data_IF_961245258809
#
_entry.id   IF_961245258809
#
_cell.length_a   1.000
_cell.length_b   1.000
_cell.length_c   1.000
_cell.angle_alpha   90.00
_cell.angle_beta   90.00
_cell.angle_gamma   90.00
#
_symmetry.space_group_name_H-M   'P 1'
#
loop_
_entity.id
_entity.type
_entity.pdbx_description
1 polymer ?
#
# COMPACT_ATOMS: atom_id res chain seq x y z
N UNK A 1 -7.26 -24.27 -21.90
CA UNK A 1 -7.97 -23.92 -20.85
C UNK A 1 -7.18 -23.93 -19.68
N UNK A 2 -5.90 -25.20 -19.48
CA UNK A 2 -5.28 -24.63 -17.50
C UNK A 2 -4.60 -23.24 -17.32
N UNK A 3 -4.36 -22.57 -18.31
CA UNK A 3 -4.12 -21.07 -18.23
C UNK A 3 -4.92 -20.00 -17.52
N UNK A 4 -6.28 -20.30 -17.64
CA UNK A 4 -7.18 -19.53 -17.28
C UNK A 4 -8.20 -19.44 -16.09
N UNK A 5 -7.75 -21.07 -15.49
CA UNK A 5 -7.89 -21.07 -13.91
C UNK A 5 -6.24 -21.00 -13.26
N UNK A 6 -5.09 -20.62 -13.68
CA UNK A 6 -4.16 -20.06 -13.01
C UNK A 6 -4.15 -18.83 -12.52
N UNK A 7 -4.78 -18.15 -13.58
CA UNK A 7 -4.97 -16.72 -13.50
C UNK A 7 -6.15 -16.12 -12.66
N UNK A 8 -7.24 -17.19 -12.88
CA UNK A 8 -8.46 -17.02 -11.65
C UNK A 8 -8.00 -17.52 -10.57
N UNK A 9 -7.29 -18.65 -10.07
CA UNK A 9 -6.52 -19.09 -8.79
C UNK A 9 -5.77 -17.87 -8.39
N UNK A 10 -5.11 -17.11 -9.10
CA UNK A 10 -4.51 -15.63 -8.51
C UNK A 10 -5.75 -14.86 -7.96
N UNK A 11 -6.06 -14.83 -8.49
CA UNK A 11 -8.00 -13.92 -8.32
C UNK A 11 -8.71 -14.24 -7.36
N UNK A 12 -8.58 -15.27 -6.53
CA UNK A 12 -8.94 -16.02 -5.72
C UNK A 12 -8.53 -16.52 -4.35
N UNK A 13 -6.95 -15.68 -4.52
CA UNK A 13 -6.25 -15.84 -3.28
C UNK A 13 -5.69 -17.55 -2.71
N UNK A 14 -5.62 -18.35 -3.57
CA UNK A 14 -5.63 -19.92 -3.29
C UNK A 14 -3.95 -20.04 -3.40
N UNK A 15 -3.26 -18.97 -3.32
CA UNK A 15 -1.74 -19.41 -3.33
C UNK A 15 -1.51 -20.69 -2.03
N UNK A 16 -0.58 -21.16 -2.09
CA UNK A 16 -0.01 -21.73 -0.78
C UNK A 16 0.17 -20.75 0.06
N UNK A 17 -0.65 -21.39 1.63
CA UNK A 17 -0.64 -20.48 2.71
C UNK A 17 0.50 -20.08 3.23
N UNK A 18 1.66 -19.69 2.86
CA UNK A 18 2.86 -19.28 3.51
C UNK A 18 2.46 -19.09 5.14
N UNK A 19 3.55 -19.87 5.96
CA UNK A 19 2.79 -19.76 7.21
C UNK A 19 3.04 -17.96 7.42
N UNK A 20 2.13 -17.53 8.10
CA UNK A 20 1.94 -15.86 8.30
C UNK A 20 3.13 -15.07 8.81
N UNK A 21 4.19 -15.58 9.23
CA UNK A 21 5.47 -15.43 9.99
C UNK A 21 6.42 -15.06 8.56
N UNK A 22 5.96 -15.61 7.97
CA UNK A 22 7.18 -15.62 6.50
C UNK A 22 6.43 -14.92 5.78
N UNK A 23 5.10 -14.37 5.01
CA UNK A 23 4.45 -13.51 4.45
C UNK A 23 5.17 -12.64 5.36
N UNK A 24 5.09 -11.98 6.91
CA UNK A 24 5.35 -11.16 7.19
C UNK A 24 6.88 -10.67 7.30
N UNK A 25 7.55 -11.94 7.48
CA UNK A 25 9.30 -11.60 7.08
C UNK A 25 9.50 -11.33 5.50
N UNK A 26 8.72 -11.24 4.38
CA UNK A 26 9.19 -11.26 3.48
C UNK A 26 8.64 -9.94 3.18
N UNK A 27 7.70 -9.45 3.53
CA UNK A 27 7.23 -8.38 3.63
C UNK A 27 8.06 -7.33 4.45
N UNK A 28 8.84 -7.46 5.54
CA UNK A 28 9.09 -6.63 6.25
C UNK A 28 10.80 -6.94 5.38
N UNK A 29 11.97 -7.55 4.83
CA UNK A 29 12.64 -7.81 4.25
C UNK A 29 12.06 -6.59 3.20
N UNK A 30 11.30 -6.80 2.08
CA UNK A 30 11.56 -6.44 1.32
C UNK A 30 11.07 -4.55 1.77
N UNK A 31 10.11 -4.70 2.69
CA UNK A 31 10.74 -2.86 3.08
C UNK A 31 11.47 -2.23 3.56
N UNK A 32 12.75 -2.92 4.28
CA UNK A 32 13.68 -2.70 4.54
C UNK A 32 14.68 -2.43 3.40
N UNK A 33 14.95 -3.26 2.50
CA UNK A 33 15.41 -3.30 1.01
C UNK A 33 15.19 -2.39 0.32
N UNK A 34 13.81 -1.46 0.58
CA UNK A 34 13.31 -0.48 -0.41
C UNK A 34 14.47 0.80 -0.44
N UNK A 35 14.95 0.89 -1.00
CA UNK A 35 16.36 2.13 -1.40
C UNK A 35 15.11 3.67 -0.96
N UNK A 36 13.58 3.62 -1.44
CA UNK A 36 13.49 5.03 -1.32
C UNK A 36 12.76 4.93 0.15
N UNK A 37 12.62 3.78 0.95
CA UNK A 37 11.82 3.87 2.39
C UNK A 37 13.35 4.14 2.98
N UNK A 38 14.63 3.69 2.73
CA UNK A 38 15.98 4.04 3.17
C UNK A 38 16.03 5.80 3.17
N UNK A 39 16.05 6.22 1.64
CA UNK A 39 16.19 7.44 1.64
C UNK A 39 15.52 8.78 2.21
N UNK A 40 14.34 8.36 2.55
CA UNK A 40 12.91 8.70 3.24
C UNK A 40 13.10 8.87 4.67
N UNK A 41 13.71 8.01 5.27
CA UNK A 41 13.89 8.00 6.75
C UNK A 41 15.23 8.67 7.17
N UNK A 42 16.18 8.23 5.94
CA UNK A 42 17.57 9.16 6.16
C UNK A 42 17.70 10.43 6.03
N UNK A 43 16.60 11.28 5.20
CA UNK A 43 16.26 12.53 4.91
C UNK A 43 15.74 13.32 6.26
N UNK A 44 14.33 12.35 6.93
CA UNK A 44 13.50 12.92 7.67
C UNK A 44 14.19 12.71 9.02
N UNK A 45 14.36 11.28 9.25
CA UNK A 45 14.31 11.22 10.94
C UNK A 45 16.05 11.71 11.43
N UNK A 46 17.03 12.48 10.88
CA UNK A 46 18.02 12.98 11.46
C UNK A 46 17.65 14.31 12.15
N UNK A 47 16.42 14.93 11.09
CA UNK A 47 16.01 16.07 11.93
C UNK A 47 15.16 16.56 12.81
N UNK A 48 14.96 15.32 13.75
CA UNK A 48 14.43 15.05 14.72
C UNK A 48 15.09 14.24 15.96
N UNK A 49 16.06 14.24 15.55
CA UNK A 49 17.36 13.33 16.85
C UNK A 49 18.15 14.80 16.99
N UNK A 50 18.08 14.43 18.26
CA UNK A 50 18.92 15.46 19.39
C UNK A 50 20.35 14.45 19.39
N UNK A 51 21.36 15.47 18.90
CA UNK A 51 22.83 14.55 18.74
C UNK A 51 23.49 15.11 20.36
N UNK A 52 22.96 15.84 21.34
CA UNK A 52 23.84 15.94 22.12
C UNK A 52 23.18 15.33 23.43
N UNK A 53 22.42 14.47 22.96
CA UNK A 53 21.46 13.41 24.50
C UNK A 53 22.39 12.10 24.11
N UNK A 54 23.48 11.93 23.13
CA UNK A 54 24.24 10.42 22.99
C UNK A 54 23.73 9.35 22.45
N UNK A 55 22.07 8.98 22.57
CA UNK A 55 21.37 8.02 22.29
C UNK A 55 20.76 7.71 20.22
N UNK A 56 21.57 8.36 19.57
CA UNK A 56 20.98 9.10 18.25
C UNK A 56 19.63 7.67 17.44
N UNK A 57 20.79 6.82 17.30
CA UNK A 57 20.28 5.28 16.94
C UNK A 57 19.04 5.06 17.62
N UNK A 58 18.88 5.28 18.94
CA UNK A 58 18.02 4.64 19.85
C UNK A 58 16.52 5.38 19.26
N UNK A 59 16.42 6.83 19.11
CA UNK A 59 15.66 7.63 18.96
C UNK A 59 14.99 7.60 17.52
N UNK A 60 16.14 7.21 16.74
CA UNK A 60 15.90 7.12 15.23
C UNK A 60 14.87 5.64 15.06
N UNK A 61 15.44 4.84 15.97
CA UNK A 61 14.80 3.60 16.04
C UNK A 61 13.21 3.58 16.41
N UNK A 62 12.93 4.56 17.38
CA UNK A 62 12.16 4.98 17.85
C UNK A 62 11.33 5.38 17.53
N UNK A 63 11.48 7.10 16.77
CA UNK A 63 10.84 7.79 15.05
C UNK A 63 10.32 6.46 14.16
N UNK A 64 11.15 5.72 14.23
CA UNK A 64 10.70 4.91 12.66
C UNK A 64 9.40 3.60 13.46
N UNK A 65 9.95 3.39 14.28
CA UNK A 65 8.53 2.60 15.10
C UNK A 65 7.05 3.23 15.30
N UNK A 66 7.50 4.80 15.64
CA UNK A 66 6.06 5.43 15.65
C UNK A 66 5.19 5.96 14.24
N UNK A 67 6.22 6.07 13.29
CA UNK A 67 5.82 6.13 11.99
C UNK A 67 5.33 4.94 11.39
N UNK A 68 5.70 3.86 11.85
CA UNK A 68 5.20 2.28 11.01
C UNK A 68 4.33 2.25 12.16
N UNK A 69 3.71 2.34 13.38
CA UNK A 69 2.36 2.30 13.84
C UNK A 69 1.59 3.28 12.98
N UNK A 70 1.82 4.51 13.15
CA UNK A 70 0.73 5.37 12.52
C UNK A 70 0.43 4.93 11.15
N UNK A 71 1.33 4.58 10.16
CA UNK A 71 0.94 4.08 8.94
C UNK A 71 0.31 2.61 8.81
N UNK A 72 0.34 1.76 9.81
CA UNK A 72 -0.16 0.15 10.06
C UNK A 72 -1.57 0.74 10.32
N UNK A 73 -1.89 1.81 11.61
CA UNK A 73 -3.39 2.11 12.08
C UNK A 73 -4.23 3.00 10.89
N UNK A 74 -3.26 3.85 10.10
CA UNK A 74 -4.26 4.23 8.66
C UNK A 74 -4.37 3.78 7.75
N UNK A 75 -3.48 2.65 7.77
CA UNK A 75 -3.76 1.42 6.44
C UNK A 75 -5.08 0.59 7.19
N UNK A 76 -5.09 0.41 8.31
CA UNK A 76 -5.72 -0.19 9.07
C UNK A 76 -7.35 -0.05 8.32
N UNK A 77 -7.49 1.31 8.88
CA UNK A 77 -8.82 2.23 9.29
C UNK A 77 -9.13 2.36 7.76
N UNK A 78 -8.48 2.51 6.47
CA UNK A 78 -8.60 2.61 4.93
C UNK A 78 -8.92 1.18 5.04
N UNK A 79 -8.26 0.29 5.09
CA UNK A 79 -8.94 -1.15 4.52
C UNK A 79 -10.07 -1.37 5.33
N UNK A 80 -10.27 -0.92 6.38
CA UNK A 80 -12.09 -1.81 7.60
C UNK A 80 -12.86 -0.57 6.79
N UNK A 81 -12.42 1.01 6.36
CA UNK A 81 -13.33 1.75 5.62
C UNK A 81 -13.60 1.05 4.32
N UNK A 82 -12.61 0.53 3.74
CA UNK A 82 -13.27 0.04 2.02
C UNK A 82 -13.96 -1.38 2.47
N UNK A 83 -13.54 -2.00 3.22
CA UNK A 83 -14.82 -3.58 3.46
C UNK A 83 -15.69 -2.71 3.39
N UNK A 84 -16.09 -1.87 4.52
CA UNK A 84 -16.98 -1.58 5.04
C UNK A 84 -17.95 -1.00 4.13
N UNK A 85 -17.11 0.13 3.32
CA UNK A 85 -18.04 0.38 1.89
C UNK A 85 -18.13 -0.55 0.78
N UNK A 86 -17.41 -1.57 0.71
CA UNK A 86 -17.09 -2.44 -0.15
C UNK A 86 -18.81 -3.50 0.44
N UNK A 87 -18.86 -4.18 1.44
CA UNK A 87 -20.20 -4.89 2.04
C UNK A 87 -21.23 -4.37 1.79
N UNK A 88 -21.34 -2.60 2.10
CA UNK A 88 -22.13 -2.28 1.75
C UNK A 88 -22.59 -1.95 -0.24
N UNK A 89 -22.29 -1.57 -0.90
CA UNK A 89 -21.94 -1.36 -1.90
C UNK A 89 -22.52 -2.89 -2.38
N UNK A 90 -21.94 -3.81 -2.34
CA UNK A 90 -22.52 -5.29 -2.43
C UNK A 90 -23.92 -5.48 -2.12
N UNK A 91 -24.38 -4.64 -1.52
CA UNK A 91 -26.03 -4.91 -1.09
C UNK A 91 -27.10 -4.20 -1.91
N UNK A 92 -26.32 -3.40 -3.59
CA UNK A 92 -27.25 -3.06 -4.75
C UNK A 92 -26.03 -3.12 -5.43
N UNK A 93 -26.82 -4.55 -7.01
CA UNK A 93 -25.96 -4.07 -8.42
C UNK A 93 -25.52 -3.13 -8.83
N UNK A 94 -26.84 -1.97 -8.90
CA UNK A 94 -26.87 -0.77 -9.56
C UNK A 94 -25.42 0.06 -8.90
N UNK A 95 -25.18 -0.07 -8.02
CA UNK A 95 -23.92 0.96 -6.93
C UNK A 95 -23.02 0.76 -7.17
N UNK A 96 -22.39 -0.56 -7.03
CA UNK A 96 -21.47 -1.18 -7.28
C UNK A 96 -21.10 -0.66 -9.18
N UNK A 97 -21.83 -0.88 -10.36
CA UNK A 97 -21.75 -0.51 -11.21
C UNK A 97 -21.04 1.02 -11.47
N UNK A 98 -22.16 2.31 -10.50
CA UNK A 98 -21.85 3.19 -11.18
C UNK A 98 -20.30 3.75 -10.35
N UNK A 99 -19.85 2.85 -9.43
CA UNK A 99 -18.90 3.86 -8.74
C UNK A 99 -17.05 2.75 -9.54
N UNK A 100 -17.65 1.67 -9.76
CA UNK A 100 -17.16 0.91 -10.76
C UNK A 100 -16.84 1.89 -12.34
N UNK A 101 -17.62 2.30 -12.64
CA UNK A 101 -17.84 3.15 -13.90
C UNK A 101 -17.36 4.38 -14.10
N UNK A 102 -17.37 5.22 -12.32
CA UNK A 102 -16.61 6.21 -12.22
C UNK A 102 -15.38 6.14 -12.19
N UNK A 103 -14.53 5.59 -11.36
CA UNK A 103 -13.10 4.62 -11.26
C UNK A 103 -12.28 4.68 -12.72
N UNK A 104 -13.03 3.98 -13.12
CA UNK A 104 -12.80 3.28 -14.58
C UNK A 104 -12.80 4.55 -15.62
N UNK A 105 -13.72 5.67 -15.85
CA UNK A 105 -13.52 6.82 -16.04
C UNK A 105 -12.69 7.55 -15.59
N UNK A 106 -12.07 7.94 -14.53
CA UNK A 106 -11.26 8.56 -13.83
C UNK A 106 -9.84 8.10 -14.48
N UNK A 107 -9.65 6.65 -14.72
CA UNK A 107 -8.61 6.47 -15.11
C UNK A 107 -8.45 6.16 -16.44
N UNK A 108 -9.14 6.40 -17.24
CA UNK A 108 -9.20 6.81 -18.56
C UNK A 108 -8.57 7.82 -18.89
N UNK A 109 -9.36 8.73 -18.29
CA UNK A 109 -9.00 10.37 -18.44
C UNK A 109 -7.84 10.61 -17.97
N UNK A 110 -7.15 10.17 -16.63
CA UNK A 110 -5.99 10.33 -16.02
C UNK A 110 -5.16 9.52 -17.26
N UNK A 111 -5.03 8.50 -17.90
CA UNK A 111 -4.42 8.05 -19.23
C UNK A 111 -4.32 8.58 -20.02
N UNK A 112 -5.51 9.41 -20.63
CA UNK A 112 -5.78 10.16 -21.87
C UNK A 112 -4.63 11.50 -21.29
N UNK A 113 -4.86 12.15 -19.96
CA UNK A 113 -3.88 13.13 -19.82
C UNK A 113 -2.38 13.19 -19.87
N UNK A 114 -2.13 11.67 -19.22
CA UNK A 114 -0.76 11.73 -19.27
C UNK A 114 -0.31 11.34 -20.77
N UNK A 115 -1.12 10.76 -21.60
CA UNK A 115 -0.96 10.35 -22.80
C UNK A 115 -0.89 11.59 -23.88
N UNK A 116 -1.48 12.97 -23.29
CA UNK A 116 -1.45 14.09 -23.89
C UNK A 116 -0.16 14.72 -23.29
N UNK A 117 0.24 14.96 -22.21
CA UNK A 117 1.50 15.52 -21.41
C UNK A 117 2.55 15.20 -22.15
N UNK A 118 2.73 13.67 -21.69
CA UNK A 118 3.78 12.63 -21.83
C UNK A 118 4.03 12.99 -23.55
N UNK A 119 3.24 13.28 -24.71
CA UNK A 119 3.09 13.58 -25.64
C UNK A 119 4.15 15.18 -25.80
N UNK A 120 4.26 15.96 -25.16
CA UNK A 120 4.98 17.16 -25.38
C UNK A 120 6.53 17.56 -25.32
N UNK A 121 7.04 16.02 -25.48
CA UNK A 121 8.18 15.65 -25.63
C UNK A 121 8.69 15.42 -27.06
#
# INVERSE_FOLDING_TARGET
MRQRRSLQAAFTGDGPAHGGLRTLWEGFAVGVANPKTIVFFAAVLPQFVDRERGHVVLQMLLLGLVFNAIAVVSDSVWGLAAATARTWFARSPRRLATVGGVGGLSMIGLGVTVAATGRAD
#
